data_IF_975461385754
#
_entry.id   IF_975461385754
#
_cell.length_a   1.000
_cell.length_b   1.000
_cell.length_c   1.000
_cell.angle_alpha   90.00
_cell.angle_beta   90.00
_cell.angle_gamma   90.00
#
_symmetry.space_group_name_H-M   'P 1'
#
loop_
_entity.id
_entity.type
_entity.pdbx_description
1 polymer ?
#
# COMPACT_ATOMS: atom_id res chain seq x y z
N UNK A 1 24.77 23.00 -3.01
CA UNK A 1 24.24 22.39 -4.41
C UNK A 1 24.66 20.99 -4.86
N UNK A 2 24.43 20.36 -4.24
CA UNK A 2 24.22 18.57 -5.00
C UNK A 2 24.37 19.04 -6.62
N UNK A 3 24.30 19.00 -7.83
CA UNK A 3 24.29 18.78 -8.70
C UNK A 3 23.78 17.01 -8.61
N UNK A 4 22.40 17.54 -9.10
CA UNK A 4 21.18 16.26 -9.54
C UNK A 4 22.06 15.58 -11.00
N UNK A 5 23.10 14.54 -11.00
CA UNK A 5 23.28 13.61 -12.04
C UNK A 5 22.29 13.10 -12.96
N UNK A 6 22.29 13.84 -14.36
CA UNK A 6 20.99 13.32 -14.96
C UNK A 6 20.81 11.09 -14.57
N UNK A 7 19.73 11.23 -14.42
CA UNK A 7 19.78 10.16 -13.80
C UNK A 7 19.79 8.74 -15.52
N UNK A 8 19.88 9.40 -16.56
CA UNK A 8 20.07 8.63 -17.84
C UNK A 8 21.27 8.58 -18.22
N UNK A 9 22.11 9.49 -17.60
CA UNK A 9 23.96 9.21 -17.93
C UNK A 9 24.24 8.00 -17.57
N UNK A 10 23.87 7.37 -16.65
CA UNK A 10 25.01 5.93 -16.66
C UNK A 10 24.68 5.04 -17.74
N UNK A 11 23.29 4.99 -18.16
CA UNK A 11 22.87 4.18 -19.18
C UNK A 11 23.35 4.71 -20.89
N UNK A 12 23.32 5.87 -21.05
CA UNK A 12 24.23 6.64 -21.91
C UNK A 12 25.77 6.21 -21.84
N UNK A 13 25.99 6.00 -20.72
CA UNK A 13 28.01 5.86 -20.77
C UNK A 13 27.34 4.17 -21.03
N UNK A 14 26.88 3.36 -21.09
CA UNK A 14 26.66 2.04 -21.00
C UNK A 14 26.88 1.31 -22.31
N UNK A 15 25.70 1.89 -22.83
CA UNK A 15 25.75 2.18 -24.24
C UNK A 15 26.47 2.21 -25.25
N UNK A 16 27.53 3.75 -24.75
CA UNK A 16 28.78 4.12 -25.45
C UNK A 16 29.89 3.04 -25.03
N UNK A 17 29.66 2.35 -23.90
CA UNK A 17 31.01 1.51 -24.01
C UNK A 17 30.70 0.07 -24.54
N UNK A 18 29.58 -0.26 -24.04
CA UNK A 18 28.87 -1.93 -25.31
C UNK A 18 29.10 -1.70 -26.66
N UNK A 19 28.93 -0.54 -27.25
CA UNK A 19 28.89 -0.32 -28.70
C UNK A 19 30.40 -0.25 -29.13
N UNK A 20 31.42 0.67 -28.21
CA UNK A 20 32.64 0.48 -28.19
C UNK A 20 33.01 -0.76 -28.24
N UNK A 21 32.76 -2.07 -27.30
CA UNK A 21 33.24 -2.67 -26.93
C UNK A 21 33.13 -3.97 -28.08
N UNK A 22 31.87 -3.67 -28.47
CA UNK A 22 31.38 -4.30 -30.06
C UNK A 22 32.66 -4.27 -31.14
N UNK A 23 32.96 -3.40 -31.28
CA UNK A 23 34.04 -3.35 -31.91
C UNK A 23 35.34 -4.07 -32.16
N UNK A 24 35.33 -4.63 -31.43
CA UNK A 24 36.78 -5.18 -30.03
C UNK A 24 36.05 -6.32 -29.28
N UNK A 25 35.34 -7.63 -29.98
CA UNK A 25 34.43 -8.51 -29.01
C UNK A 25 35.26 -9.57 -27.77
N UNK A 26 36.95 -9.77 -28.45
CA UNK A 26 37.30 -10.61 -28.17
C UNK A 26 37.98 -10.07 -26.54
N UNK A 27 37.76 -11.63 -26.07
CA UNK A 27 37.56 -11.26 -24.53
C UNK A 27 36.72 -10.25 -23.79
N UNK A 28 35.66 -9.71 -23.94
CA UNK A 28 34.87 -8.75 -23.18
C UNK A 28 33.88 -9.52 -22.90
N UNK A 29 33.22 -9.32 -21.34
CA UNK A 29 32.09 -9.99 -21.16
C UNK A 29 30.95 -8.85 -20.52
N UNK A 30 30.04 -8.36 -20.30
CA UNK A 30 29.23 -7.79 -19.62
C UNK A 30 27.86 -8.80 -18.52
N UNK A 31 27.72 -8.44 -17.50
CA UNK A 31 27.21 -8.83 -16.80
C UNK A 31 25.80 -8.07 -16.15
N UNK A 32 24.82 -8.65 -15.88
CA UNK A 32 23.22 -7.74 -15.74
C UNK A 32 22.89 -8.62 -15.09
N UNK A 33 22.82 -7.49 -13.26
CA UNK A 33 22.30 -8.28 -12.02
C UNK A 33 20.93 -7.26 -12.35
N UNK A 34 19.73 -8.04 -12.02
CA UNK A 34 18.18 -7.73 -12.62
C UNK A 34 17.62 -6.67 -11.19
N UNK A 35 18.30 -6.33 -10.26
CA UNK A 35 18.11 -6.12 -8.64
C UNK A 35 16.45 -5.61 -8.78
N UNK A 36 15.75 -4.28 -10.40
CA UNK A 36 15.01 -4.07 -10.61
C UNK A 36 13.48 -5.19 -9.99
N UNK A 37 13.99 -6.61 -10.59
CA UNK A 37 12.89 -7.85 -10.52
C UNK A 37 12.71 -8.10 -8.51
N UNK A 38 13.69 -8.17 -7.77
CA UNK A 38 13.47 -7.46 -6.82
C UNK A 38 12.30 -7.03 -5.65
N UNK A 39 11.62 -7.64 -4.38
CA UNK A 39 10.62 -7.13 -3.88
C UNK A 39 11.02 -5.98 -3.72
N UNK A 40 9.61 -4.59 -3.73
CA UNK A 40 9.82 -3.35 -3.29
C UNK A 40 10.30 -3.17 -2.03
N UNK A 41 10.55 -3.98 -0.99
CA UNK A 41 10.95 -4.03 0.17
C UNK A 41 12.50 -3.88 0.40
N UNK A 42 13.22 -4.32 -0.71
CA UNK A 42 14.35 -4.74 -0.70
C UNK A 42 15.21 -3.79 -1.84
N UNK A 43 14.20 -3.03 -2.29
CA UNK A 43 14.94 -2.11 -3.08
C UNK A 43 15.27 -0.52 -2.81
N UNK A 44 15.35 -0.42 -1.25
CA UNK A 44 15.39 0.67 -1.01
C UNK A 44 16.98 1.31 -1.40
N UNK A 45 17.02 2.74 -1.83
CA UNK A 45 18.53 3.11 -2.04
C UNK A 45 19.21 2.46 -1.08
N UNK A 46 19.46 2.24 0.00
CA UNK A 46 20.22 1.94 0.96
C UNK A 46 21.03 0.48 0.52
N UNK A 47 20.16 -0.25 0.56
CA UNK A 47 20.73 -1.59 -0.13
C UNK A 47 20.99 -1.58 -2.15
N UNK A 48 20.47 -0.57 -2.47
CA UNK A 48 21.35 -0.84 -3.73
C UNK A 48 22.96 -0.25 -4.13
N UNK A 49 22.74 1.18 -2.96
CA UNK A 49 24.01 1.36 -3.14
C UNK A 49 25.09 0.45 -2.50
N UNK A 50 24.73 0.02 -1.26
CA UNK A 50 24.94 -1.44 -0.60
C UNK A 50 25.86 -2.17 -1.87
N UNK A 51 24.49 -2.74 -2.50
CA UNK A 51 25.23 -3.83 -3.72
C UNK A 51 26.00 -3.18 -4.80
N UNK A 52 25.55 -2.03 -5.39
CA UNK A 52 26.53 -1.40 -6.00
C UNK A 52 27.89 -1.00 -5.65
N UNK A 53 28.32 -0.78 -4.19
CA UNK A 53 29.61 -0.70 -3.79
C UNK A 53 30.51 -1.99 -3.55
N UNK A 54 29.86 -3.29 -3.54
CA UNK A 54 30.53 -4.75 -3.04
C UNK A 54 31.15 -4.71 -4.40
N UNK A 55 31.20 -4.07 -5.68
CA UNK A 55 32.09 -4.19 -6.54
C UNK A 55 33.27 -3.25 -6.90
N UNK A 56 33.17 -2.36 -6.00
CA UNK A 56 34.51 -1.00 -5.90
C UNK A 56 35.32 -1.58 -6.40
N UNK A 57 36.07 -2.66 -5.30
CA UNK A 57 37.10 -3.66 -5.45
C UNK A 57 37.59 -4.23 -6.75
N UNK A 58 36.61 -4.85 -7.94
CA UNK A 58 36.75 -5.27 -8.47
C UNK A 58 37.11 -4.06 -9.98
N UNK A 59 37.06 -2.91 -9.37
CA UNK A 59 37.38 -1.95 -10.08
C UNK A 59 38.62 -1.05 -10.10
N UNK A 60 39.44 -1.04 -9.47
CA UNK A 60 40.52 -0.56 -9.10
C UNK A 60 41.42 -1.64 -9.46
N UNK A 61 41.29 -3.04 -9.38
CA UNK A 61 42.21 -3.96 -9.81
C UNK A 61 42.35 -4.84 -11.17
N UNK A 62 40.79 -4.98 -11.70
CA UNK A 62 40.40 -4.74 -13.31
C UNK A 62 40.35 -4.03 -14.31
N UNK A 63 39.75 -4.03 -15.45
CA UNK A 63 39.27 -3.52 -16.52
C UNK A 63 38.30 -3.63 -16.43
N UNK A 64 37.40 -3.61 -15.57
CA UNK A 64 36.11 -3.71 -14.72
C UNK A 64 35.50 -2.41 -14.56
N UNK A 65 34.28 -1.79 -15.62
CA UNK A 65 33.46 -1.02 -15.27
C UNK A 65 32.08 -1.33 -14.61
N UNK A 66 31.77 -0.64 -13.96
CA UNK A 66 30.05 -0.97 -13.05
C UNK A 66 29.14 0.44 -13.05
N UNK A 67 28.15 -0.23 -13.90
CA UNK A 67 26.94 1.01 -13.87
C UNK A 67 25.95 0.70 -13.18
N UNK A 68 25.55 1.79 -12.50
CA UNK A 68 24.46 1.61 -11.61
C UNK A 68 23.16 2.11 -12.25
N UNK A 69 22.44 1.65 -12.51
CA UNK A 69 21.33 2.19 -13.56
C UNK A 69 19.74 2.58 -12.88
N UNK A 70 19.22 3.24 -13.26
CA UNK A 70 18.22 4.32 -13.22
C UNK A 70 16.92 3.24 -12.38
N UNK A 71 17.13 2.17 -13.06
CA UNK A 71 16.20 1.42 -12.90
C UNK A 71 16.13 0.45 -11.16
N UNK A 72 17.23 0.56 -10.85
CA UNK A 72 18.12 0.47 -9.61
C UNK A 72 19.15 -1.22 -10.00
N UNK A 73 19.54 -1.79 -11.75
CA UNK A 73 20.11 -2.95 -11.99
C UNK A 73 21.68 -1.94 -11.75
N UNK A 74 22.06 -3.41 -12.22
CA UNK A 74 23.41 -2.78 -12.18
C UNK A 74 24.32 -3.59 -13.03
N UNK A 75 24.99 -3.16 -13.90
CA UNK A 75 25.39 -3.55 -15.46
C UNK A 75 27.14 -3.40 -15.07
N UNK A 76 27.58 -4.52 -15.27
CA UNK A 76 29.48 -4.75 -15.01
C UNK A 76 29.68 -5.14 -16.71
N UNK A 77 30.95 -4.30 -16.86
CA UNK A 77 31.64 -4.82 -18.14
C UNK A 77 32.96 -4.74 -18.24
N UNK A 78 33.68 -5.53 -18.78
CA UNK A 78 35.14 -5.77 -18.69
C UNK A 78 35.69 -6.23 -19.42
N UNK A 79 36.96 -6.61 -19.75
CA UNK A 79 37.37 -7.35 -20.79
C UNK A 79 38.48 -8.09 -20.02
N UNK A 80 38.76 -9.79 -20.03
CA UNK A 80 39.46 -10.76 -19.17
C UNK A 80 38.95 -10.37 -18.18
N UNK A 81 37.93 -10.27 -17.74
CA UNK A 81 37.03 -10.56 -16.29
C UNK A 81 37.12 -11.36 -15.89
N UNK A 82 37.67 -11.32 -14.26
CA UNK A 82 38.07 -12.79 -13.36
C UNK A 82 36.22 -13.06 -13.03
N UNK A 83 35.97 -13.75 -13.97
CA UNK A 83 34.51 -14.54 -13.58
C UNK A 83 34.74 -15.09 -12.40
N UNK A 84 35.16 -15.79 -11.64
CA UNK A 84 35.14 -16.47 -9.79
C UNK A 84 34.93 -15.28 -9.53
N UNK A 85 35.89 -14.07 -9.52
CA UNK A 85 36.04 -13.04 -8.37
C UNK A 85 34.57 -12.38 -8.83
N UNK A 86 33.78 -11.83 -10.21
CA UNK A 86 32.91 -11.21 -10.15
C UNK A 86 31.33 -12.17 -9.89
N UNK A 87 31.67 -13.76 -9.70
CA UNK A 87 30.44 -14.64 -8.86
C UNK A 87 30.44 -14.73 -7.41
N UNK A 88 31.86 -14.50 -6.95
CA UNK A 88 32.13 -14.51 -5.57
C UNK A 88 31.44 -13.00 -4.96
N UNK A 89 31.13 -11.96 -5.74
CA UNK A 89 30.31 -10.76 -5.26
C UNK A 89 28.95 -11.07 -5.74
N UNK A 90 28.65 -11.59 -6.91
CA UNK A 90 27.32 -11.68 -7.09
C UNK A 90 26.69 -12.57 -6.28
N UNK A 91 27.27 -13.58 -5.92
CA UNK A 91 26.90 -14.62 -4.59
C UNK A 91 27.11 -13.19 -3.14
N UNK A 92 27.56 -13.01 -2.69
CA UNK A 92 27.41 -11.91 -2.08
C UNK A 92 26.32 -11.08 -1.80
N UNK A 93 25.95 -10.80 -2.95
CA UNK A 93 24.85 -9.59 -3.15
C UNK A 93 23.41 -10.43 -3.31
N UNK A 94 23.66 -11.46 -3.99
CA UNK A 94 22.49 -12.59 -3.63
C UNK A 94 22.28 -13.32 -2.05
N UNK A 95 23.12 -12.87 -1.38
CA UNK A 95 23.08 -13.63 0.51
C UNK A 95 22.70 -11.91 1.15
N UNK A 96 22.91 -10.90 0.30
CA UNK A 96 21.98 -9.58 0.91
C UNK A 96 20.90 -9.41 0.86
N UNK A 97 20.26 -10.11 -0.09
CA UNK A 97 18.47 -10.63 -0.50
C UNK A 97 18.05 -12.04 0.02
N UNK A 98 18.81 -12.21 1.04
CA UNK A 98 18.44 -13.80 1.14
C UNK A 98 17.28 -14.06 1.45
N UNK A 99 16.25 -13.04 1.75
CA UNK A 99 14.89 -12.99 2.19
C UNK A 99 14.52 -12.70 0.75
N UNK A 100 14.53 -12.57 -0.41
CA UNK A 100 14.09 -12.13 -1.67
C UNK A 100 13.76 -13.43 -2.51
N UNK A 101 12.59 -13.82 -3.15
CA UNK A 101 12.37 -14.80 -4.69
C UNK A 101 13.45 -15.00 -5.33
N UNK A 102 13.93 -14.08 -5.57
CA UNK A 102 14.84 -13.88 -7.02
C UNK A 102 16.25 -14.68 -6.19
N UNK A 103 16.15 -14.55 -5.37
CA UNK A 103 17.91 -14.78 -4.76
C UNK A 103 17.76 -16.40 -4.50
N UNK A 104 17.04 -17.01 -4.76
CA UNK A 104 17.12 -18.55 -4.12
C UNK A 104 16.45 -19.68 -5.46
N UNK A 105 17.07 -19.17 -6.17
CA UNK A 105 17.28 -19.83 -7.92
C UNK A 105 18.46 -20.96 -7.40
N UNK A 106 18.29 -22.36 -7.36
CA UNK A 106 19.29 -22.94 -7.65
C UNK A 106 19.60 -23.46 -9.09
N UNK A 107 20.77 -23.74 -9.58
CA UNK A 107 21.35 -23.86 -11.23
C UNK A 107 20.28 -25.06 -11.89
N UNK A 108 19.53 -26.31 -10.83
CA UNK A 108 19.89 -27.73 -11.19
C UNK A 108 18.99 -28.25 -12.49
N UNK A 109 18.21 -26.67 -12.85
CA UNK A 109 17.13 -27.26 -13.94
C UNK A 109 17.71 -26.79 -15.24
N UNK A 110 18.05 -26.00 -16.01
CA UNK A 110 19.10 -25.50 -17.23
C UNK A 110 17.83 -24.34 -17.67
N UNK A 111 17.02 -23.82 -16.14
CA UNK A 111 16.40 -22.44 -16.10
C UNK A 111 17.52 -21.14 -16.82
N UNK A 112 17.07 -20.11 -17.39
CA UNK A 112 18.15 -19.04 -17.14
C UNK A 112 18.16 -18.21 -15.86
N UNK A 113 19.25 -17.87 -14.94
CA UNK A 113 19.28 -17.44 -14.04
C UNK A 113 18.33 -15.97 -13.67
N UNK A 114 17.57 -16.14 -13.27
CA UNK A 114 16.36 -14.60 -13.10
C UNK A 114 17.22 -13.19 -12.57
N UNK A 115 18.25 -13.82 -11.82
CA UNK A 115 19.03 -12.45 -10.78
C UNK A 115 20.13 -12.14 -11.82
N UNK A 116 20.48 -12.75 -12.48
CA UNK A 116 22.16 -12.52 -13.50
C UNK A 116 21.71 -13.13 -14.50
N UNK A 117 22.37 -12.42 -15.57
CA UNK A 117 22.67 -12.78 -16.92
C UNK A 117 24.05 -12.38 -17.34
N UNK A 118 24.24 -13.35 -18.04
CA UNK A 118 25.92 -13.34 -18.82
C UNK A 118 25.75 -12.89 -20.16
N UNK A 119 27.16 -11.91 -20.94
CA UNK A 119 26.73 -11.99 -22.18
C UNK A 119 28.66 -12.14 -22.26
N UNK A 120 28.37 -12.32 -23.73
CA UNK A 120 30.14 -12.62 -23.97
C UNK A 120 30.04 -11.95 -25.11
N UNK A 121 30.45 -11.17 -25.47
CA UNK A 121 30.74 -10.00 -26.93
C UNK A 121 30.81 -11.41 -28.26
N UNK A 122 31.39 -11.81 -28.20
CA UNK A 122 31.73 -12.47 -29.16
C UNK A 122 30.64 -13.40 -29.82
N UNK A 123 29.45 -13.49 -29.02
CA UNK A 123 28.45 -14.52 -29.25
C UNK A 123 27.56 -13.70 -29.15
N UNK A 124 26.90 -13.09 -27.57
CA UNK A 124 26.26 -12.51 -27.37
C UNK A 124 25.58 -10.95 -27.81
N UNK A 125 26.63 -10.22 -28.14
CA UNK A 125 26.34 -8.71 -28.82
C UNK A 125 25.09 -8.53 -29.40
N UNK A 126 24.55 -9.24 -30.44
CA UNK A 126 23.12 -9.03 -30.80
C UNK A 126 22.52 -9.19 -29.82
N UNK A 127 22.02 -9.91 -28.81
CA UNK A 127 21.61 -9.71 -27.78
C UNK A 127 21.27 -8.91 -26.78
N UNK A 128 22.82 -8.63 -26.26
CA UNK A 128 23.15 -7.22 -25.39
C UNK A 128 23.27 -5.74 -25.73
N UNK A 129 22.62 -5.50 -27.18
CA UNK A 129 22.81 -4.07 -27.71
C UNK A 129 21.62 -3.72 -28.01
N UNK A 130 20.42 -4.70 -27.98
CA UNK A 130 18.88 -4.29 -28.20
C UNK A 130 18.78 -4.05 -26.10
N UNK A 131 18.96 -5.23 -25.83
CA UNK A 131 18.81 -4.81 -24.09
C UNK A 131 18.85 -3.65 -23.23
N UNK A 132 20.65 -3.30 -23.81
CA UNK A 132 20.81 -1.65 -22.91
C UNK A 132 20.63 -0.63 -24.51
N UNK A 133 20.03 -0.97 -25.32
CA UNK A 133 18.88 0.57 -26.05
C UNK A 133 17.80 0.33 -25.14
N UNK A 134 17.33 -0.82 -25.00
CA UNK A 134 15.82 -0.77 -23.99
C UNK A 134 15.90 -0.30 -22.52
N UNK A 135 16.73 -0.36 -22.15
CA UNK A 135 17.10 0.16 -20.86
C UNK A 135 17.40 1.54 -20.83
N UNK A 136 18.15 1.91 -21.58
CA UNK A 136 18.34 3.48 -22.10
C UNK A 136 16.74 4.41 -22.24
N UNK A 137 16.00 3.80 -23.37
CA UNK A 137 14.68 3.99 -23.67
C UNK A 137 13.85 4.57 -22.45
N UNK A 138 13.76 3.28 -21.55
CA UNK A 138 12.98 3.72 -20.50
C UNK A 138 13.00 4.41 -19.30
N UNK A 139 14.69 4.56 -19.39
CA UNK A 139 15.57 5.88 -18.66
C UNK A 139 14.62 7.00 -18.70
N UNK A 140 14.94 7.16 -20.47
CA UNK A 140 14.53 8.05 -20.83
C UNK A 140 12.97 8.42 -20.43
N UNK A 141 12.31 7.67 -20.99
CA UNK A 141 10.76 8.05 -20.44
C UNK A 141 10.72 8.45 -19.31
N UNK A 142 11.23 7.79 -18.09
CA UNK A 142 11.22 7.82 -16.87
C UNK A 142 11.94 9.41 -16.43
N UNK A 143 12.58 9.69 -17.24
CA UNK A 143 13.08 11.61 -16.97
C UNK A 143 12.33 11.86 -17.67
N UNK A 144 11.81 12.11 -18.72
CA UNK A 144 10.40 13.21 -18.69
C UNK A 144 9.35 13.53 -18.48
N UNK A 145 9.23 11.50 -17.65
CA UNK A 145 8.31 11.83 -17.14
C UNK A 145 8.37 13.06 -15.39
N UNK A 146 9.72 12.71 -14.77
CA UNK A 146 10.08 12.93 -13.50
C UNK A 146 10.29 14.58 -13.52
N UNK A 147 10.85 15.27 -15.34
CA UNK A 147 11.34 16.72 -15.13
C UNK A 147 9.54 17.58 -15.42
N UNK A 148 8.33 16.49 -15.73
CA UNK A 148 7.21 17.23 -14.68
C UNK A 148 6.76 17.12 -13.54
N UNK A 149 7.44 16.64 -12.67
CA UNK A 149 7.04 16.26 -11.15
C UNK A 149 7.38 17.76 -10.73
N UNK A 150 6.19 18.69 -10.45
CA UNK A 150 6.52 19.39 -9.05
C UNK A 150 8.03 19.38 -7.77
N UNK A 151 8.57 20.53 -7.56
CA UNK A 151 9.69 20.12 -6.54
C UNK A 151 9.15 19.55 -5.18
N UNK A 152 10.03 18.95 -4.79
CA UNK A 152 9.83 18.30 -3.50
C UNK A 152 9.37 19.41 -2.34
N UNK A 153 8.20 19.07 -1.91
CA UNK A 153 7.26 19.98 -0.51
C UNK A 153 8.48 20.25 0.41
N UNK A 154 8.70 21.60 1.10
CA UNK A 154 9.23 21.34 2.09
C UNK A 154 8.56 20.94 3.40
N UNK A 155 9.40 20.53 4.77
CA UNK A 155 8.93 20.19 5.85
C UNK A 155 8.04 21.35 6.19
N UNK A 156 6.66 20.50 7.18
CA UNK A 156 6.01 21.79 8.24
C UNK A 156 6.92 22.15 9.32
N UNK A 157 6.83 23.50 9.74
CA UNK A 157 7.39 23.89 10.68
C UNK A 157 6.22 24.29 11.75
N UNK A 158 6.76 24.80 13.81
CA UNK A 158 5.97 25.61 14.21
C UNK A 158 4.85 26.59 13.59
N UNK A 159 5.74 27.06 13.07
CA UNK A 159 5.29 28.85 12.72
C UNK A 159 3.80 28.59 11.75
N UNK A 160 3.69 27.22 10.80
CA UNK A 160 3.33 26.90 9.71
C UNK A 160 1.66 26.58 10.38
N UNK A 161 1.96 26.02 11.81
CA UNK A 161 0.88 25.36 11.99
C UNK A 161 -0.19 26.17 12.03
N UNK A 162 -0.97 27.28 12.89
CA UNK A 162 -1.41 28.42 13.02
C UNK A 162 -1.90 28.97 11.48
N UNK A 163 -1.15 28.89 10.72
CA UNK A 163 -1.78 29.28 9.11
C UNK A 163 -2.81 27.86 8.40
N UNK A 164 -2.16 26.94 8.90
CA UNK A 164 -3.14 25.65 8.43
C UNK A 164 -4.50 25.14 9.14
N UNK A 165 -4.19 25.51 10.24
CA UNK A 165 -5.29 25.73 11.37
C UNK A 165 -6.89 26.99 10.45
N UNK A 166 -6.54 28.14 10.64
CA UNK A 166 -7.21 29.18 9.72
C UNK A 166 -6.90 28.67 8.35
N UNK A 167 -6.55 27.88 8.08
CA UNK A 167 -6.92 27.79 6.25
C UNK A 167 -7.75 26.76 6.28
N UNK A 168 -7.75 25.70 7.38
CA UNK A 168 -8.56 24.91 7.57
C UNK A 168 -10.31 25.55 7.73
N UNK A 169 -10.30 26.57 8.63
CA UNK A 169 -11.61 27.31 8.98
C UNK A 169 -12.19 27.88 7.90
N UNK A 170 -11.19 28.31 6.38
CA UNK A 170 -11.91 29.37 5.01
C UNK A 170 -12.39 28.01 4.70
N UNK A 171 -11.85 27.01 4.59
CA UNK A 171 -11.98 25.41 3.59
C UNK A 171 -13.35 24.97 3.75
N UNK A 172 -14.03 25.17 2.58
CA UNK A 172 -15.01 24.27 2.20
C UNK A 172 -14.66 22.44 2.23
N UNK A 173 -14.59 22.20 3.40
CA UNK A 173 -14.09 20.58 4.33
C UNK A 173 -14.98 19.73 3.31
N UNK A 174 -16.22 19.65 3.06
CA UNK A 174 -17.09 19.01 2.28
C UNK A 174 -16.49 18.71 0.81
N UNK A 175 -15.94 19.63 0.13
CA UNK A 175 -15.56 18.58 -1.01
C UNK A 175 -14.07 18.20 -0.91
N UNK A 176 -13.78 17.95 0.34
CA UNK A 176 -12.65 16.84 0.34
C UNK A 176 -12.98 15.96 1.18
N UNK A 177 -14.40 15.65 1.35
CA UNK A 177 -14.76 14.32 2.24
C UNK A 177 -15.30 13.37 0.85
N UNK A 178 -15.00 12.09 1.24
CA UNK A 178 -15.06 11.16 0.35
C UNK A 178 -15.67 9.74 1.26
N UNK A 179 -16.74 9.29 0.70
CA UNK A 179 -16.41 7.67 1.12
C UNK A 179 -16.20 6.36 0.58
N UNK A 180 -15.74 5.38 1.40
CA UNK A 180 -15.33 4.27 0.69
C UNK A 180 -15.95 3.14 1.56
N UNK A 181 -16.76 2.23 0.44
CA UNK A 181 -17.39 0.97 1.56
C UNK A 181 -15.99 -0.14 1.64
N UNK A 182 -16.44 -0.63 2.92
CA UNK A 182 -15.86 -1.66 3.49
C UNK A 182 -17.13 -3.18 3.17
N UNK A 183 -16.80 -4.27 2.40
CA UNK A 183 -17.86 -4.82 2.58
C UNK A 183 -17.74 -6.32 3.14
N UNK A 184 -18.45 -6.76 3.45
CA UNK A 184 -18.38 -8.07 4.10
C UNK A 184 -18.75 -9.18 3.06
N UNK A 185 -17.81 -10.31 2.77
CA UNK A 185 -18.00 -11.68 2.32
C UNK A 185 -19.10 -12.56 2.88
N UNK A 186 -19.65 -12.97 2.63
CA UNK A 186 -20.75 -14.31 2.85
C UNK A 186 -20.46 -15.20 1.79
N UNK A 187 -21.08 -16.95 2.07
CA UNK A 187 -20.54 -17.85 1.13
C UNK A 187 -21.66 -17.39 -0.13
N UNK A 188 -22.36 -16.60 0.11
CA UNK A 188 -23.32 -16.39 -1.05
C UNK A 188 -23.50 -14.85 -1.53
N UNK A 189 -23.18 -13.53 -0.66
CA UNK A 189 -23.25 -12.56 -1.05
C UNK A 189 -21.97 -11.85 -0.75
N UNK A 190 -21.70 -10.41 -1.13
CA UNK A 190 -21.33 -9.24 -0.60
C UNK A 190 -22.37 -8.07 -0.46
N UNK A 191 -21.52 -7.95 1.17
CA UNK A 191 -23.00 -6.68 1.46
C UNK A 191 -22.07 -5.63 1.74
N UNK A 192 -21.77 -4.11 1.75
CA UNK A 192 -21.68 -3.28 2.72
C UNK A 192 -21.84 -3.44 3.98
N UNK A 193 -20.77 -3.52 4.81
CA UNK A 193 -20.31 -3.74 6.05
C UNK A 193 -20.42 -2.02 6.84
N UNK A 194 -19.63 -1.12 6.36
CA UNK A 194 -19.75 0.36 6.40
C UNK A 194 -19.38 0.65 5.30
N UNK A 195 -19.46 2.36 5.70
CA UNK A 195 -19.20 3.25 4.21
C UNK A 195 -18.33 4.47 5.21
N UNK A 196 -16.65 3.92 5.06
CA UNK A 196 -15.69 4.82 5.52
C UNK A 196 -15.38 6.25 5.14
N UNK A 197 -16.11 7.08 5.94
CA UNK A 197 -15.94 8.59 5.53
C UNK A 197 -14.07 9.22 5.91
N UNK A 198 -13.75 9.83 4.73
CA UNK A 198 -12.26 10.12 4.95
C UNK A 198 -11.94 11.21 4.50
N UNK A 199 -10.77 12.35 4.65
CA UNK A 199 -11.03 13.53 3.82
C UNK A 199 -9.12 13.13 3.13
N UNK A 200 -9.33 13.57 2.32
CA UNK A 200 -7.86 13.39 1.32
C UNK A 200 -7.12 14.68 2.25
N UNK A 201 -6.04 14.02 2.60
CA UNK A 201 -5.09 15.06 3.63
C UNK A 201 -4.32 15.74 2.64
N UNK A 202 -3.69 14.97 1.55
CA UNK A 202 -2.86 15.50 0.24
C UNK A 202 -4.18 16.41 -0.80
N UNK A 203 -5.03 16.52 -0.40
CA UNK A 203 -5.95 17.30 -1.07
C UNK A 203 -6.36 18.57 -0.50
N UNK A 204 -6.72 18.45 0.82
CA UNK A 204 -6.51 19.82 1.95
C UNK A 204 -5.10 20.15 1.62
N UNK A 205 -3.97 19.89 2.30
CA UNK A 205 -2.58 19.73 2.24
C UNK A 205 -2.22 20.80 0.76
N UNK A 206 -2.43 20.59 -0.26
CA UNK A 206 -2.37 21.27 -1.91
C UNK A 206 -2.96 22.60 -1.59
N UNK A 207 -4.22 22.74 -0.98
CA UNK A 207 -5.14 24.07 -0.98
C UNK A 207 -4.48 25.37 0.68
N UNK A 208 -3.96 24.19 1.77
CA UNK A 208 -3.87 25.09 2.79
C UNK A 208 -2.16 25.18 2.60
N UNK A 209 -1.03 24.88 2.63
CA UNK A 209 0.05 24.37 2.55
C UNK A 209 0.39 24.54 0.94
N UNK A 210 0.46 24.24 0.46
CA UNK A 210 0.69 24.05 -1.22
C UNK A 210 2.08 23.60 -1.55
N UNK A 211 3.29 24.35 -1.06
CA UNK A 211 4.67 24.03 -0.86
C UNK A 211 5.37 23.77 0.21
N UNK A 212 4.20 22.84 1.16
CA UNK A 212 4.67 22.24 2.33
C UNK A 212 4.09 20.59 2.19
N UNK A 213 4.77 19.82 3.07
CA UNK A 213 4.26 18.49 3.40
C UNK A 213 3.96 18.19 4.95
N UNK A 214 2.49 18.23 5.10
CA UNK A 214 2.12 18.53 5.91
C UNK A 214 2.22 16.92 6.75
N UNK A 215 2.54 16.14 6.20
CA UNK A 215 3.05 14.86 7.13
C UNK A 215 4.44 14.42 7.17
N UNK A 216 5.18 15.58 6.69
CA UNK A 216 6.56 14.97 7.25
C UNK A 216 7.07 15.27 9.25
N UNK A 217 6.22 16.02 9.75
CA UNK A 217 5.82 16.14 11.40
C UNK A 217 5.25 15.59 11.78
N UNK A 218 5.18 14.51 12.42
CA UNK A 218 4.36 13.96 13.16
C UNK A 218 3.30 14.55 14.11
N UNK A 219 3.94 14.88 14.82
CA UNK A 219 3.30 15.70 16.42
C UNK A 219 2.75 17.21 15.46
N UNK A 220 3.23 17.99 14.83
CA UNK A 220 2.02 19.01 14.03
C UNK A 220 1.66 18.75 13.40
N UNK A 221 1.17 17.61 12.70
CA UNK A 221 0.13 16.58 11.59
C UNK A 221 -1.07 16.05 13.18
N UNK A 222 -0.09 15.24 14.12
CA UNK A 222 -1.30 15.18 15.03
C UNK A 222 -1.98 16.21 15.71
N UNK A 223 -1.54 17.53 15.97
CA UNK A 223 -2.25 18.83 16.36
C UNK A 223 -3.46 19.27 15.32
N UNK A 224 -2.84 19.22 14.05
CA UNK A 224 -3.68 19.67 12.92
C UNK A 224 -4.93 18.52 12.50
N UNK A 225 -4.42 17.35 12.80
CA UNK A 225 -5.38 16.25 12.90
C UNK A 225 -6.94 16.60 13.82
N UNK A 226 -6.35 16.88 15.06
CA UNK A 226 -7.59 16.69 16.00
C UNK A 226 -8.31 18.06 15.49
N UNK A 227 -8.08 18.94 14.76
CA UNK A 227 -8.79 20.40 14.30
C UNK A 227 -9.34 19.44 13.23
N UNK A 228 -8.81 18.97 12.58
CA UNK A 228 -9.38 18.21 11.11
C UNK A 228 -10.84 17.08 11.40
N UNK A 229 -10.27 16.63 12.25
CA UNK A 229 -11.92 15.82 12.75
C UNK A 229 -12.72 16.45 13.62
N UNK A 230 -12.96 17.68 14.29
CA UNK A 230 -13.78 18.50 14.62
C UNK A 230 -14.64 18.99 13.26
N UNK A 231 -13.68 19.56 12.66
CA UNK A 231 -14.38 20.03 11.16
C UNK A 231 -14.97 19.28 10.13
N UNK A 232 -14.24 17.77 10.27
CA UNK A 232 -15.33 16.82 9.25
C UNK A 232 -16.44 16.35 9.80
N UNK A 233 -16.52 16.24 11.12
CA UNK A 233 -17.49 15.66 12.38
C UNK A 233 -18.70 16.55 11.96
N UNK A 234 -18.70 17.83 12.18
CA UNK A 234 -19.58 19.07 11.98
C UNK A 234 -19.52 19.13 10.38
N UNK A 235 -19.25 18.70 9.45
CA UNK A 235 -19.48 18.57 8.07
C UNK A 235 -20.52 17.55 7.71
N UNK A 236 -19.96 16.68 8.56
CA UNK A 236 -21.40 14.77 8.22
C UNK A 236 -22.58 15.44 9.03
N UNK A 237 -22.89 16.36 10.38
CA UNK A 237 -23.97 16.39 11.09
C UNK A 237 -25.10 17.24 9.60
N UNK A 238 -24.16 17.61 8.88
CA UNK A 238 -25.34 18.55 7.63
C UNK A 238 -25.21 17.96 6.34
N UNK A 239 -25.14 16.92 6.23
CA UNK A 239 -24.86 16.05 4.58
C UNK A 239 -25.89 15.15 5.21
N UNK A 240 -26.42 15.47 3.86
CA UNK A 240 -27.73 14.03 3.64
C UNK A 240 -26.98 12.27 2.92
N UNK A 241 -25.59 13.03 2.35
CA UNK A 241 -25.26 11.76 2.03
C UNK A 241 -24.56 10.80 3.34
N UNK A 242 -24.02 11.48 4.22
CA UNK A 242 -23.77 11.19 5.51
C UNK A 242 -24.96 10.15 5.97
N UNK A 243 -26.04 10.33 5.99
CA UNK A 243 -27.61 10.28 6.29
C UNK A 243 -28.00 9.02 6.03
N UNK A 244 -27.64 8.24 4.70
CA UNK A 244 -27.93 7.48 3.71
C UNK A 244 -27.23 5.92 4.41
N UNK A 245 -26.39 5.44 4.63
CA UNK A 245 -25.87 4.47 5.52
C UNK A 245 -26.42 4.33 6.72
N UNK A 246 -26.55 3.15 7.28
CA UNK A 246 -26.65 2.17 8.16
C UNK A 246 -25.78 2.50 9.08
N UNK A 247 -24.22 2.11 8.63
CA UNK A 247 -23.19 2.03 9.53
C UNK A 247 -22.58 2.99 8.76
N UNK A 248 -21.56 3.73 9.50
CA UNK A 248 -20.36 4.80 8.91
C UNK A 248 -19.36 4.37 9.83
N UNK A 249 -18.50 4.56 9.41
CA UNK A 249 -17.02 4.83 9.76
C UNK A 249 -16.28 5.91 9.36
N UNK A 250 -15.70 6.27 10.61
CA UNK A 250 -14.62 7.80 11.52
C UNK A 250 -13.24 7.41 11.18
N UNK A 251 -12.59 7.91 10.79
CA UNK A 251 -11.11 7.91 11.01
C UNK A 251 -11.37 8.96 12.23
N UNK A 252 -10.82 9.07 13.42
CA UNK A 252 -10.61 9.83 14.58
C UNK A 252 -9.63 10.02 15.63
N UNK A 253 -9.26 10.71 16.04
CA UNK A 253 -8.39 11.01 17.34
C UNK A 253 -9.72 10.35 18.64
N UNK A 254 -8.85 9.56 19.49
CA UNK A 254 -9.15 9.40 21.17
C UNK A 254 -9.76 10.37 21.56
N UNK A 255 -9.32 11.67 21.02
CA UNK A 255 -9.57 12.82 21.70
C UNK A 255 -11.30 13.75 21.21
N UNK A 256 -11.25 13.02 20.55
CA UNK A 256 -12.10 13.36 19.11
C UNK A 256 -13.38 13.46 19.72
N UNK A 257 -13.75 11.94 20.54
CA UNK A 257 -14.97 11.61 20.83
C UNK A 257 -15.35 12.13 22.18
N UNK A 258 -14.58 13.28 22.64
CA UNK A 258 -15.26 14.14 23.88
C UNK A 258 -15.37 15.52 23.45
N UNK A 259 -15.76 15.57 21.80
CA UNK A 259 -16.19 16.82 21.07
C UNK A 259 -17.34 17.15 21.71
N UNK A 260 -17.69 18.59 21.34
CA UNK A 260 -19.48 19.04 20.94
C UNK A 260 -19.57 18.65 19.73
N UNK A 261 -18.46 18.22 18.95
CA UNK A 261 -19.27 18.12 17.31
C UNK A 261 -19.57 16.75 17.26
N UNK A 262 -19.11 15.96 17.93
CA UNK A 262 -18.99 14.28 17.97
C UNK A 262 -20.60 13.96 18.88
N UNK A 263 -20.91 14.41 20.36
CA UNK A 263 -21.74 14.41 20.68
C UNK A 263 -23.23 15.10 19.31
N UNK A 264 -23.43 16.48 19.12
CA UNK A 264 -24.06 16.66 18.21
C UNK A 264 -24.25 15.41 17.10
N UNK A 265 -23.11 15.35 16.19
CA UNK A 265 -23.24 14.23 15.75
C UNK A 265 -24.04 13.19 15.85
N UNK A 266 -23.78 12.72 16.86
CA UNK A 266 -24.69 11.32 17.37
C UNK A 266 -26.08 11.53 18.09
N UNK A 267 -26.14 12.74 18.37
CA UNK A 267 -27.44 12.95 18.58
C UNK A 267 -28.38 13.23 17.30
N UNK A 268 -28.27 13.49 16.17
CA UNK A 268 -28.60 13.80 15.48
C UNK A 268 -28.66 12.62 14.06
N UNK A 269 -28.06 11.45 14.67
CA UNK A 269 -28.62 10.24 13.86
C UNK A 269 -29.55 9.19 14.39
N UNK A 270 -30.27 8.36 13.64
CA UNK A 270 -31.14 7.23 14.10
C UNK A 270 -31.06 6.77 14.79
N UNK A 271 -31.48 6.09 16.15
CA UNK A 271 -30.73 5.14 17.24
C UNK A 271 -30.51 3.93 16.57
N UNK A 272 -30.89 3.47 15.01
CA UNK A 272 -30.85 2.04 14.38
C UNK A 272 -29.37 2.03 13.78
N UNK A 273 -29.16 3.41 13.84
CA UNK A 273 -27.72 3.61 12.90
C UNK A 273 -26.13 3.53 13.75
N UNK A 274 -25.09 3.53 13.55
CA UNK A 274 -24.42 2.89 14.03
C UNK A 274 -22.98 3.36 13.40
N UNK A 275 -21.91 4.33 14.29
CA UNK A 275 -20.88 4.93 13.91
C UNK A 275 -19.82 3.77 14.39
N UNK A 276 -18.53 3.76 13.43
CA UNK A 276 -17.10 2.60 13.75
C UNK A 276 -16.13 3.96 14.14
N UNK A 277 -15.71 3.73 15.07
CA UNK A 277 -14.21 5.28 15.64
C UNK A 277 -13.18 4.15 15.23
N UNK A 278 -12.61 4.42 14.08
CA UNK A 278 -11.51 4.21 13.69
C UNK A 278 -10.22 4.88 14.43
N UNK A 279 -9.71 4.11 15.01
CA UNK A 279 -8.21 4.84 15.71
C UNK A 279 -7.02 4.15 15.35
N UNK A 280 -6.40 5.22 15.18
CA UNK A 280 -4.79 4.51 14.42
C UNK A 280 -4.03 3.97 16.03
N UNK A 281 -3.37 2.82 15.71
CA UNK A 281 -2.26 1.95 16.22
C UNK A 281 -1.54 2.84 17.55
N UNK A 282 -1.13 4.23 17.24
CA UNK A 282 -0.21 4.83 17.70
C UNK A 282 -1.14 5.58 18.53
N UNK A 283 -2.21 6.43 18.23
CA UNK A 283 -3.10 6.85 18.95
C UNK A 283 -3.11 6.14 20.36
N UNK A 284 -3.57 4.78 20.41
CA UNK A 284 -3.71 3.91 21.47
C UNK A 284 -2.89 3.75 22.17
N UNK A 285 -1.34 3.93 21.36
CA UNK A 285 -0.54 3.36 22.61
C UNK A 285 -0.35 5.07 23.37
N UNK A 286 -0.36 6.30 22.46
CA UNK A 286 -0.21 7.40 23.39
C UNK A 286 -1.36 7.59 24.43
N UNK A 287 -2.40 7.03 24.28
CA UNK A 287 -3.80 7.34 24.92
C UNK A 287 -4.44 6.04 25.66
N UNK A 288 -3.76 5.05 26.19
CA UNK A 288 -4.33 3.76 26.35
C UNK A 288 -5.78 3.62 27.29
N UNK A 289 -5.70 4.31 28.53
CA UNK A 289 -6.42 4.95 29.37
C UNK A 289 -8.07 5.27 28.33
N UNK A 290 -8.06 6.25 27.58
CA UNK A 290 -8.59 6.46 26.88
C UNK A 290 -9.21 5.58 26.00
N UNK A 291 -8.42 4.63 25.52
CA UNK A 291 -9.02 3.74 24.31
C UNK A 291 -9.80 2.54 25.47
N UNK A 292 -9.34 2.00 26.28
CA UNK A 292 -9.85 0.89 27.16
C UNK A 292 -11.16 1.63 27.58
N UNK A 293 -11.12 2.68 28.04
CA UNK A 293 -12.84 3.86 28.09
C UNK A 293 -13.90 3.95 27.31
N UNK A 294 -13.03 4.33 25.90
CA UNK A 294 -13.88 4.59 25.03
C UNK A 294 -14.90 3.43 24.88
N UNK A 295 -14.61 1.88 24.62
CA UNK A 295 -15.32 0.91 23.75
C UNK A 295 -16.51 0.68 25.42
N UNK A 296 -16.62 1.18 26.29
CA UNK A 296 -18.06 0.65 26.89
C UNK A 296 -18.93 1.60 26.81
N UNK A 297 -18.58 3.29 26.50
CA UNK A 297 -19.15 4.77 26.05
C UNK A 297 -19.57 4.17 25.13
N UNK A 298 -18.92 3.61 23.77
CA UNK A 298 -19.39 3.60 22.52
C UNK A 298 -20.64 2.72 22.57
N UNK A 299 -20.17 1.89 23.23
CA UNK A 299 -21.35 0.49 23.27
C UNK A 299 -22.64 1.23 23.95
N UNK A 300 -22.97 1.97 24.83
CA UNK A 300 -23.94 2.70 24.87
C UNK A 300 -24.92 3.18 24.11
N UNK A 301 -24.13 3.39 22.89
CA UNK A 301 -25.20 4.34 22.08
C UNK A 301 -25.07 2.78 20.62
N UNK A 302 -24.48 1.91 21.11
CA UNK A 302 -24.77 0.88 19.67
C UNK A 302 -23.30 1.04 18.84
N UNK A 303 -22.31 2.18 19.10
CA UNK A 303 -21.42 2.42 18.26
C UNK A 303 -20.23 1.09 18.28
N UNK A 304 -19.17 1.14 17.52
CA UNK A 304 -18.03 0.38 17.76
C UNK A 304 -16.32 1.11 17.59
N UNK A 305 -15.49 0.38 18.09
CA UNK A 305 -14.36 0.82 18.20
C UNK A 305 -13.80 -0.15 17.24
N UNK A 306 -12.54 0.60 16.13
CA UNK A 306 -11.42 -0.52 15.53
C UNK A 306 -10.80 0.44 15.67
N UNK A 307 -9.11 -0.48 15.83
CA UNK A 307 -8.22 -0.49 15.38
C UNK A 307 -7.33 -0.65 13.91
N UNK A 308 -7.27 1.07 13.66
CA UNK A 308 -6.97 0.95 12.64
C UNK A 308 -5.12 1.04 12.20
N UNK A 309 -4.76 0.73 10.96
CA UNK A 309 -3.33 0.81 10.82
C UNK A 309 -1.96 -0.23 10.90
N UNK A 310 -2.85 -1.55 11.38
CA UNK A 310 -1.62 -2.19 11.78
C UNK A 310 -1.32 -3.18 10.35
N UNK A 311 -0.01 -3.23 10.52
CA UNK A 311 1.03 -4.12 9.89
C UNK A 311 0.75 -5.70 10.30
N UNK A 312 0.52 -6.99 9.74
CA UNK A 312 0.67 -7.75 9.74
C UNK A 312 1.95 -8.13 11.24
N UNK A 313 2.93 -7.84 10.95
CA UNK A 313 3.94 -7.77 12.06
C UNK A 313 3.56 -7.20 13.29
N UNK A 314 3.03 -6.75 13.34
CA UNK A 314 2.40 -5.95 14.51
C UNK A 314 1.08 -6.24 15.37
N UNK A 315 0.69 -7.91 15.01
CA UNK A 315 0.12 -8.77 15.74
C UNK A 315 0.57 -9.41 16.47
N UNK A 316 2.11 -9.78 16.68
CA UNK A 316 2.59 -10.55 17.62
C UNK A 316 3.26 -9.53 18.79
N UNK A 317 2.81 -8.39 18.53
CA UNK A 317 3.73 -7.49 19.53
C UNK A 317 2.29 -6.92 20.15
N UNK A 318 0.98 -6.85 20.18
CA UNK A 318 0.20 -6.42 20.46
C UNK A 318 -0.80 -7.51 20.99
N UNK A 319 -1.39 -7.66 22.29
CA UNK A 319 -2.66 -7.94 23.03
C UNK A 319 -3.65 -7.43 22.59
N UNK A 320 -3.79 -8.01 21.39
CA UNK A 320 -5.46 -7.80 20.83
C UNK A 320 -6.98 -8.10 21.69
N UNK A 321 -6.53 -9.27 22.01
CA UNK A 321 -7.12 -9.72 23.01
C UNK A 321 -7.70 -8.81 24.33
N UNK A 322 -7.02 -8.56 25.06
CA UNK A 322 -6.88 -7.19 25.92
C UNK A 322 -7.24 -5.82 25.32
N UNK A 323 -6.55 -5.63 24.33
CA UNK A 323 -7.21 -4.22 23.72
C UNK A 323 -8.79 -4.38 23.05
N UNK A 324 -9.33 -5.59 22.89
CA UNK A 324 -10.70 -5.99 22.51
C UNK A 324 -11.16 -5.11 21.17
N UNK A 325 -10.54 -4.74 20.54
CA UNK A 325 -11.24 -3.83 19.46
C UNK A 325 -12.27 -4.50 18.96
N UNK A 326 -13.82 -3.81 18.42
CA UNK A 326 -14.32 -4.59 17.87
C UNK A 326 -14.57 -4.61 16.23
N UNK A 327 -13.60 -4.42 15.77
CA UNK A 327 -13.02 -4.35 14.52
C UNK A 327 -11.41 -4.14 14.23
N UNK A 328 -10.37 -4.53 13.43
CA UNK A 328 -9.06 -4.44 13.30
C UNK A 328 -9.17 -4.12 12.22
N UNK A 329 -8.47 -3.12 11.20
CA UNK A 329 -7.91 -3.17 10.32
C UNK A 329 -6.32 -3.19 10.31
N UNK A 330 -5.86 -4.65 9.14
CA UNK A 330 -4.75 -4.97 8.80
C UNK A 330 -4.85 -4.63 7.58
N UNK A 331 -3.89 -3.78 6.87
CA UNK A 331 -3.07 -3.17 5.57
C UNK A 331 -2.32 -4.15 5.29
N UNK A 332 -2.87 -4.70 3.70
CA UNK A 332 -2.62 -5.31 2.88
C UNK A 332 -1.46 -5.10 2.29
N UNK A 333 -0.43 -5.56 2.38
CA UNK A 333 1.26 -5.97 1.20
C UNK A 333 1.13 -7.16 0.56
N UNK A 334 1.72 -7.12 -0.62
CA UNK A 334 2.06 -8.61 -1.95
C UNK A 334 2.25 -9.25 -1.26
N UNK A 335 3.71 -8.75 0.15
CA UNK A 335 4.57 -9.36 0.31
C UNK A 335 3.78 -10.62 1.34
N UNK A 336 2.51 -10.75 1.65
CA UNK A 336 1.91 -11.17 2.99
C UNK A 336 1.66 -12.70 1.70
N UNK A 337 1.33 -12.51 0.45
CA UNK A 337 1.06 -13.68 -0.25
C UNK A 337 2.40 -14.59 -1.08
N UNK A 338 3.50 -13.69 -0.32
CA UNK A 338 4.72 -14.35 -0.66
C UNK A 338 4.94 -15.57 -0.59
N UNK A 339 5.46 -16.66 -0.75
CA UNK A 339 5.58 -17.78 -0.52
C UNK A 339 6.59 -17.99 0.13
N UNK A 340 7.37 -16.82 0.63
CA UNK A 340 9.21 -16.41 1.46
C UNK A 340 8.81 -15.74 2.49
N UNK A 341 7.50 -15.03 3.19
CA UNK A 341 7.21 -14.39 3.90
C UNK A 341 5.84 -15.14 5.16
N UNK A 342 6.50 -16.47 5.26
CA UNK A 342 5.91 -17.46 6.06
C UNK A 342 5.34 -16.92 7.71
N UNK A 343 5.79 -15.64 7.70
CA UNK A 343 5.33 -15.18 8.89
C UNK A 343 4.37 -14.03 9.28
N UNK A 344 4.60 -13.29 7.73
CA UNK A 344 3.02 -12.86 7.60
C UNK A 344 1.72 -13.61 7.67
N UNK A 345 1.77 -14.72 7.22
CA UNK A 345 0.57 -16.08 6.93
C UNK A 345 0.37 -16.30 8.43
N UNK A 346 1.62 -16.59 9.19
CA UNK A 346 0.99 -16.76 10.89
C UNK A 346 0.76 -16.00 11.53
N UNK A 347 1.29 -14.60 11.19
CA UNK A 347 0.81 -13.14 11.99
C UNK A 347 -0.54 -12.81 11.80
N UNK A 348 -1.21 -13.37 10.72
CA UNK A 348 -2.44 -12.99 10.21
C UNK A 348 -3.69 -13.79 10.79
N UNK A 349 -3.32 -15.37 11.09
CA UNK A 349 -3.42 -16.54 11.33
C UNK A 349 -3.92 -16.26 12.83
N UNK A 350 -3.12 -15.81 13.58
CA UNK A 350 -2.45 -15.40 15.16
C UNK A 350 -3.42 -14.19 14.94
N UNK A 351 -3.84 -13.70 14.60
CA UNK A 351 -4.78 -12.01 14.43
C UNK A 351 -6.16 -12.61 14.38
N UNK A 352 -6.63 -13.53 13.44
CA UNK A 352 -7.55 -14.45 13.38
C UNK A 352 -8.29 -15.03 14.17
N UNK A 353 -7.08 -15.96 14.60
CA UNK A 353 -7.58 -16.62 16.04
C UNK A 353 -7.59 -15.79 16.87
N UNK A 354 -6.79 -14.93 17.74
CA UNK A 354 -7.69 -13.92 18.46
C UNK A 354 -9.24 -13.13 18.50
N UNK A 355 -9.09 -12.97 17.21
CA UNK A 355 -10.29 -11.87 17.42
C UNK A 355 -11.65 -12.47 16.52
N UNK A 356 -11.43 -13.59 15.51
CA UNK A 356 -12.38 -14.14 14.64
C UNK A 356 -12.27 -13.12 13.31
N UNK A 357 -12.56 -13.62 12.41
CA UNK A 357 -12.29 -13.42 10.94
C UNK A 357 -13.18 -12.37 10.75
N UNK A 358 -14.66 -12.53 11.09
CA UNK A 358 -15.88 -11.41 10.88
C UNK A 358 -14.94 -10.03 11.27
N UNK A 359 -14.19 -9.92 12.66
CA UNK A 359 -13.71 -8.91 13.30
C UNK A 359 -12.69 -7.80 12.07
N UNK A 360 -12.16 -8.89 11.56
CA UNK A 360 -10.71 -8.76 10.80
C UNK A 360 -11.31 -7.89 8.94
N UNK A 361 -10.61 -6.75 9.10
CA UNK A 361 -10.99 -6.30 7.89
C UNK A 361 -9.52 -6.37 7.35
N UNK A 362 -9.11 -6.53 5.90
CA UNK A 362 -8.05 -6.46 5.06
C UNK A 362 -8.25 -5.27 4.37
N UNK A 363 -7.57 -3.96 4.71
CA UNK A 363 -7.62 -2.65 4.01
C UNK A 363 -6.22 -2.52 3.22
N UNK A 364 -6.45 -1.86 2.05
CA UNK A 364 -5.86 -1.17 0.63
C UNK A 364 -5.94 -2.18 -0.07
N UNK A 365 -6.92 -2.91 -0.25
CA UNK A 365 -7.12 -4.48 -1.07
C UNK A 365 -7.42 -3.22 -2.39
N UNK A 366 -6.57 -3.53 -3.59
CA UNK A 366 -6.23 -3.43 -4.54
C UNK A 366 -6.07 -3.81 -5.78
N UNK A 367 -6.20 -5.40 -5.52
CA UNK A 367 -6.07 -6.19 -6.72
C UNK A 367 -7.18 -7.37 -6.40
N UNK A 368 -7.69 -8.17 -7.14
CA UNK A 368 -8.10 -9.41 -6.73
C UNK A 368 -7.53 -10.54 -6.07
N UNK A 369 -6.31 -10.36 -6.09
CA UNK A 369 -5.66 -11.09 -5.56
C UNK A 369 -5.57 -11.30 -3.91
N UNK A 370 -5.71 -9.44 -3.29
CA UNK A 370 -5.77 -9.72 -1.68
C UNK A 370 -7.16 -10.23 -1.11
N UNK A 371 -8.22 -9.91 -2.05
CA UNK A 371 -9.39 -10.52 -1.87
C UNK A 371 -9.41 -11.50 -1.69
N UNK A 372 -9.15 -12.63 -2.79
CA UNK A 372 -8.78 -14.13 -2.68
C UNK A 372 -7.65 -14.27 -1.73
N UNK A 373 -6.57 -13.88 -1.50
CA UNK A 373 -5.57 -14.43 0.06
C UNK A 373 -6.37 -14.29 1.59
N UNK A 374 -7.14 -12.89 1.18
CA UNK A 374 -7.67 -12.73 2.57
C UNK A 374 -8.74 -13.78 3.04
N UNK A 375 -9.73 -13.84 2.26
CA UNK A 375 -10.48 -15.52 2.41
C UNK A 375 -10.01 -16.53 2.54
N UNK A 376 -8.99 -16.91 1.90
CA UNK A 376 -8.21 -18.31 2.07
C UNK A 376 -7.83 -18.31 3.48
N UNK A 377 -7.59 -17.39 4.20
CA UNK A 377 -7.05 -17.24 5.54
C UNK A 377 -8.05 -16.58 6.85
N UNK A 378 -9.16 -16.61 6.08
CA UNK A 378 -10.22 -16.48 7.10
C UNK A 378 -10.53 -14.86 7.53
N UNK A 379 -10.14 -14.11 6.56
CA UNK A 379 -10.87 -13.06 6.45
C UNK A 379 -12.20 -12.66 5.83
N UNK A 380 -13.02 -12.06 6.02
CA UNK A 380 -14.21 -11.71 5.65
C UNK A 380 -14.91 -10.32 5.01
N UNK A 381 -13.65 -9.59 5.42
CA UNK A 381 -13.86 -8.13 5.38
C UNK A 381 -12.98 -7.50 4.47
N UNK A 382 -13.39 -6.36 3.66
CA UNK A 382 -11.79 -6.08 2.70
C UNK A 382 -12.89 -4.90 2.26
N UNK A 383 -11.79 -3.85 1.91
CA UNK A 383 -11.58 -2.25 1.45
C UNK A 383 -10.57 -2.03 0.62
N UNK A 384 -10.61 -1.07 -0.07
CA UNK A 384 -10.05 -0.85 -0.61
C UNK A 384 -10.34 -0.24 -2.04
N UNK A 385 -9.39 0.26 -3.20
CA UNK A 385 -9.26 0.73 -4.56
C UNK A 385 -10.44 -0.42 -5.98
N UNK A 386 -9.79 -1.56 -5.26
CA UNK A 386 -10.40 -2.77 -5.86
C UNK A 386 -12.12 -2.71 -5.46
N UNK A 387 -12.11 -3.25 -4.49
CA UNK A 387 -13.95 -2.88 -4.02
C UNK A 387 -14.33 -1.53 -4.44
N UNK A 388 -13.76 -0.47 -4.28
CA UNK A 388 -14.10 0.85 -5.10
C UNK A 388 -14.64 0.35 -6.93
N UNK A 389 -13.79 -0.64 -7.51
CA UNK A 389 -13.99 -0.87 -8.68
C UNK A 389 -15.24 -1.89 -9.24
N UNK A 390 -14.93 -2.53 -8.39
CA UNK A 390 -16.09 -4.05 -8.13
C UNK A 390 -17.29 -3.26 -7.88
N UNK A 391 -17.39 -2.18 -6.85
CA UNK A 391 -18.66 -1.72 -6.40
C UNK A 391 -19.38 -0.66 -7.49
N UNK A 392 -18.43 0.07 -8.13
CA UNK A 392 -18.55 1.02 -8.96
C UNK A 392 -19.58 -0.10 -10.36
N UNK A 393 -18.82 -1.24 -10.73
CA UNK A 393 -19.00 -2.29 -11.96
C UNK A 393 -20.46 -2.51 -11.68
N UNK A 394 -20.45 -2.98 -10.25
CA UNK A 394 -21.98 -3.41 -10.00
C UNK A 394 -23.07 -2.37 -10.21
N UNK A 395 -22.54 -1.22 -10.01
CA UNK A 395 -23.74 0.28 -10.09
C UNK A 395 -23.87 0.84 -11.78
N UNK A 396 -22.70 0.52 -11.95
CA UNK A 396 -22.93 0.48 -13.49
C UNK A 396 -23.79 -0.42 -14.67
N UNK A 397 -23.46 -1.77 -13.94
CA UNK A 397 -24.09 -2.99 -14.45
C UNK A 397 -25.97 -2.83 -14.35
N UNK A 398 -26.18 -2.14 -13.43
CA UNK A 398 -27.67 -2.07 -12.51
C UNK A 398 -28.13 -0.32 -13.40
N UNK A 399 -27.47 0.33 -13.72
CA UNK A 399 -27.58 1.57 -14.29
C UNK A 399 -27.96 1.69 -15.56
N UNK A 400 -29.21 2.34 -15.80
CA UNK A 400 -30.36 2.68 -16.75
C UNK A 400 -29.22 3.75 -17.71
N UNK A 401 -28.30 4.09 -17.20
CA UNK A 401 -27.67 5.40 -18.26
C UNK A 401 -25.88 4.89 -18.02
N UNK A 402 -26.26 3.89 -18.08
CA UNK A 402 -24.29 3.59 -17.67
C UNK A 402 -23.83 3.73 -18.83
N UNK A 403 -24.07 3.63 -20.13
CA UNK A 403 -23.58 4.44 -21.55
C UNK A 403 -22.91 6.18 -21.42
N UNK A 404 -23.26 6.68 -20.74
CA UNK A 404 -23.08 7.95 -20.10
C UNK A 404 -21.89 8.44 -19.61
N UNK A 405 -21.51 7.05 -18.77
CA UNK A 405 -20.39 6.93 -17.74
C UNK A 405 -19.36 6.41 -18.06
N UNK A 406 -18.09 6.37 -17.30
CA UNK A 406 -17.05 5.69 -17.11
C UNK A 406 -17.01 5.21 -15.87
N UNK A 407 -16.00 3.75 -15.77
CA UNK A 407 -16.53 3.22 -14.19
C UNK A 407 -15.60 4.60 -13.53
N UNK A 408 -14.53 4.87 -13.94
CA UNK A 408 -13.43 6.19 -12.79
C UNK A 408 -15.23 7.15 -12.91
N UNK A 409 -15.75 7.74 -13.77
CA UNK A 409 -16.98 8.47 -13.44
C UNK A 409 -17.47 8.08 -11.94
N UNK A 410 -18.38 6.81 -12.14
CA UNK A 410 -19.18 6.59 -11.81
C UNK A 410 -19.06 6.36 -9.99
N UNK A 411 -17.61 6.01 -9.80
CA UNK A 411 -16.75 5.93 -8.69
C UNK A 411 -16.66 7.10 -7.97
N UNK A 412 -16.12 7.50 -8.60
CA UNK A 412 -15.95 9.28 -8.20
C UNK A 412 -17.55 9.81 -7.69
N UNK A 413 -18.36 10.19 -8.29
CA UNK A 413 -19.38 10.55 -8.34
C UNK A 413 -19.93 9.60 -6.81
N UNK A 414 -19.58 8.42 -6.58
CA UNK A 414 -20.47 7.64 -5.63
C UNK A 414 -19.71 7.57 -4.19
N UNK A 415 -18.05 8.45 -4.52
CA UNK A 415 -17.24 8.44 -3.32
C UNK A 415 -17.85 9.94 -2.76
N UNK A 416 -18.25 10.96 -3.29
CA UNK A 416 -18.44 12.35 -3.30
C UNK A 416 -19.37 12.33 -2.01
N UNK A 417 -19.10 13.19 -1.20
CA UNK A 417 -20.29 13.77 -0.11
C UNK A 417 -20.84 14.74 -0.59
N UNK A 418 -19.86 15.66 -1.34
CA UNK A 418 -20.67 16.97 -2.09
C UNK A 418 -21.42 16.90 -3.29
N UNK A 419 -23.12 16.92 -2.95
CA UNK A 419 -24.08 16.80 -3.89
C UNK A 419 -23.59 17.50 -4.65
N UNK A 420 -22.60 18.74 -5.47
CA UNK A 420 -22.48 19.38 -6.37
C UNK A 420 -22.19 18.28 -7.26
N UNK A 421 -21.13 17.55 -6.91
CA UNK A 421 -20.46 16.01 -7.84
C UNK A 421 -21.68 15.43 -8.16
N UNK A 422 -21.76 14.72 -7.01
CA UNK A 422 -23.01 13.69 -7.39
C UNK A 422 -24.13 14.20 -8.12
N UNK A 423 -24.85 15.28 -8.40
CA UNK A 423 -25.49 15.66 -9.51
C UNK A 423 -25.49 15.71 -10.39
N UNK A 424 -23.60 15.51 -10.97
CA UNK A 424 -23.43 15.11 -12.08
C UNK A 424 -23.86 13.86 -13.06
N UNK A 425 -24.19 12.79 -11.87
CA UNK A 425 -24.60 11.85 -12.18
C UNK A 425 -25.86 11.85 -12.66
N UNK A 426 -26.22 11.25 -13.94
CA UNK A 426 -27.64 11.19 -15.05
C UNK A 426 -28.88 10.31 -14.50
N UNK A 427 -28.35 9.63 -13.60
CA UNK A 427 -28.59 8.65 -12.16
C UNK A 427 -28.63 8.70 -10.80
N UNK A 428 -29.17 9.72 -10.37
CA UNK A 428 -28.19 9.92 -9.28
C UNK A 428 -29.02 8.74 -7.94
N UNK A 429 -30.27 8.46 -7.80
CA UNK A 429 -30.73 7.57 -6.86
C UNK A 429 -29.89 6.16 -7.27
N UNK A 430 -29.50 5.73 -8.50
CA UNK A 430 -28.56 4.77 -8.85
C UNK A 430 -27.22 4.62 -7.83
N UNK A 431 -26.73 5.46 -7.60
CA UNK A 431 -25.48 5.52 -6.73
C UNK A 431 -25.31 4.82 -5.43
N UNK A 432 -26.31 5.14 -4.75
CA UNK A 432 -26.49 4.03 -3.59
C UNK A 432 -27.03 3.24 -3.52
N UNK A 433 -27.79 2.28 -4.33
CA UNK A 433 -28.88 1.75 -4.87
C UNK A 433 -28.15 0.43 -4.84
N UNK A 434 -27.08 0.10 -5.14
CA UNK A 434 -26.30 -1.36 -4.51
C UNK A 434 -25.82 -1.26 -3.34
N UNK A 435 -26.35 -2.04 -2.30
CA UNK A 435 -25.56 -2.59 -1.11
C UNK A 435 -25.58 -4.10 -1.32
N UNK A 436 -26.19 -4.98 -1.68
CA UNK A 436 -25.47 -6.38 -1.70
C UNK A 436 -25.57 -6.36 -3.57
N UNK A 437 -24.17 -7.48 -3.38
CA UNK A 437 -23.59 -7.99 -4.65
C UNK A 437 -23.13 -9.51 -5.04
N UNK A 438 -23.44 -10.08 -6.09
CA UNK A 438 -23.11 -11.39 -5.57
C UNK A 438 -22.01 -11.89 -5.35
N UNK A 439 -21.32 -12.75 -4.46
CA UNK A 439 -19.78 -13.12 -4.36
C UNK A 439 -19.14 -13.79 -5.48
N UNK A 440 -17.83 -13.78 -5.34
CA UNK A 440 -17.42 -14.94 -6.19
C UNK A 440 -17.84 -16.27 -5.69
N UNK A 441 -17.77 -17.35 -6.41
CA UNK A 441 -17.98 -18.62 -6.13
C UNK A 441 -16.65 -19.04 -5.41
N UNK A 442 -17.15 -18.98 -3.99
CA UNK A 442 -15.29 -19.15 -3.26
C UNK A 442 -15.96 -21.10 -2.79
N UNK A 443 -15.24 -21.87 -3.03
CA UNK A 443 -14.75 -23.34 -2.92
C UNK A 443 -14.24 -23.16 -1.67
N UNK A 444 -14.53 -22.81 -0.33
CA UNK A 444 -14.56 -22.86 0.89
C UNK A 444 -13.32 -24.29 0.62
N UNK A 445 -12.42 -24.34 1.05
CA UNK A 445 -11.52 -25.79 1.72
C UNK A 445 -11.88 -25.60 2.96
N UNK A 446 -12.44 -26.51 3.21
CA UNK A 446 -12.82 -27.19 5.17
C UNK A 446 -11.24 -27.17 5.48
N UNK A 447 -10.94 -26.36 6.18
CA UNK A 447 -9.56 -27.00 7.15
C UNK A 447 -10.15 -28.38 7.77
N UNK A 448 -9.34 -29.42 7.20
CA UNK A 448 -9.59 -30.44 8.32
C UNK A 448 -9.24 -30.55 9.74
N UNK A 449 -10.16 -30.99 10.67
CA UNK A 449 -9.57 -31.16 11.94
C UNK A 449 -7.98 -31.86 11.89
N UNK A 450 -6.91 -30.95 13.36
CA UNK A 450 -5.86 -31.62 13.38
C UNK A 450 -5.94 -33.13 13.39
N UNK A 451 -5.50 -34.17 13.27
CA UNK A 451 -5.35 -35.14 13.62
C UNK A 451 -4.63 -35.79 14.54
N UNK A 452 -5.80 -36.40 15.73
CA UNK A 452 -4.90 -36.88 17.00
C UNK A 452 -3.64 -37.61 16.70
N UNK A 453 -2.44 -37.12 17.20
CA UNK A 453 -1.31 -37.30 17.85
C UNK A 453 -0.98 -38.52 18.67
N UNK A 454 -0.73 -39.66 17.95
CA UNK A 454 -0.39 -40.67 18.78
C UNK A 454 -0.05 -40.71 20.02
N UNK A 455 -1.07 -40.44 21.28
CA UNK A 455 -0.39 -40.75 22.34
C UNK A 455 0.15 -42.46 22.51
N UNK A 456 1.64 -42.06 22.44
CA UNK A 456 2.99 -43.10 23.18
C UNK A 456 2.40 -43.27 24.49
N UNK A 457 2.13 -44.36 24.61
CA UNK A 457 2.32 -45.23 26.17
C UNK A 457 3.48 -45.12 26.91
N UNK A 458 4.07 -44.62 27.87
CA UNK A 458 5.09 -45.20 28.43
C UNK A 458 5.46 -46.33 28.90
N UNK A 459 5.98 -47.36 28.20
CA UNK A 459 6.79 -48.73 28.49
C UNK A 459 7.63 -48.58 29.82
N UNK A 460 7.55 -49.19 30.87
CA UNK A 460 8.46 -49.12 32.23
C UNK A 460 9.06 -48.46 32.87
#
# INVERSE_FOLDING_TARGET
MVQLRDPTHSERELLDTVERGGRTPAGRTAVHLHLSQLLPSNRTPSHLRMAASLFMPLQSLNAVRVFSLSCGDIMVVGKDMPEDEVERVINRIRSLFHDDPLSWYDEDEGIPDPFVTWYAFEVDLQVLLPVVRSILAEAEKRRQAMGMLPPEPEPIGPGDLGGMISGLDSLNIRRNIHRQPCIHITEKQAEILFEEFYVSVSSIGRVIAPHRDILSERWLFQEFSRTLDTRMIAALVRSEVAALPRTISLNLNLESLDSKEYDVLRRSMDPDRHIVVEVQVIDVFTNLDRWLSAKPMLRETGDFLALDGLTPSMGGVMDLERLDPDFVKVIWSPEMAAPEHPTAVSDIRSIVNALGGDRVILSRCDSQVAVTWGIEHGIRSFQGRFIDAVHGAMTMRSCPAAAQCTLKECATRRSAVDMKMRTTCPNIPGLDAIQFFSAPSIRLRRASPPSPTDGGEPSS
#
